data_IF_075351077485
#
_entry.id   IF_075351077485
#
_cell.length_a   1.000
_cell.length_b   1.000
_cell.length_c   1.000
_cell.angle_alpha   90.00
_cell.angle_beta   90.00
_cell.angle_gamma   90.00
#
_symmetry.space_group_name_H-M   'P 1'
#
loop_
_entity.id
_entity.type
_entity.pdbx_description
1 polymer ?
#
# COMPACT_ATOMS: atom_id res chain seq x y z
N UNK A 1 29.36 44.20 9.94
CA UNK A 1 30.27 43.55 10.38
C UNK A 1 31.03 43.37 11.57
N UNK A 2 31.79 43.93 12.32
CA UNK A 2 32.41 44.85 13.39
C UNK A 2 30.95 44.40 14.55
N UNK A 3 30.18 45.72 14.60
CA UNK A 3 28.88 45.45 15.05
C UNK A 3 28.12 43.90 15.31
N UNK A 4 28.02 43.14 14.23
CA UNK A 4 27.69 42.12 14.68
C UNK A 4 28.52 41.11 15.20
N UNK A 5 30.10 40.76 14.91
CA UNK A 5 30.63 40.09 15.75
C UNK A 5 30.64 40.67 17.37
N UNK A 6 30.84 41.73 17.59
CA UNK A 6 30.61 42.10 18.98
C UNK A 6 28.84 41.73 19.76
N UNK A 7 27.99 42.31 18.93
CA UNK A 7 26.72 41.64 19.29
C UNK A 7 26.90 39.91 19.57
N UNK A 8 27.57 39.37 18.77
CA UNK A 8 27.46 38.29 19.34
C UNK A 8 28.64 37.54 19.83
N UNK A 9 29.74 38.01 20.42
CA UNK A 9 30.80 37.84 21.08
C UNK A 9 32.02 37.87 20.69
N UNK A 10 32.43 37.70 19.23
CA UNK A 10 33.69 37.83 17.98
C UNK A 10 34.32 38.65 18.64
N UNK A 11 35.97 38.62 18.15
CA UNK A 11 36.96 39.61 18.49
C UNK A 11 36.95 40.02 16.89
N UNK A 12 37.02 41.51 16.77
CA UNK A 12 37.61 42.30 15.81
C UNK A 12 38.39 41.97 15.32
N UNK A 13 38.77 41.97 13.90
CA UNK A 13 40.37 41.29 13.18
C UNK A 13 40.94 39.84 13.27
N UNK A 14 40.13 39.05 14.37
CA UNK A 14 40.54 37.43 14.25
C UNK A 14 39.50 36.94 13.40
N UNK A 15 38.53 37.28 12.92
CA UNK A 15 37.51 36.60 11.91
C UNK A 15 37.31 37.18 10.77
N UNK A 16 37.00 36.43 9.80
CA UNK A 16 36.63 36.98 8.00
C UNK A 16 34.74 36.94 8.62
N UNK A 17 34.94 37.85 7.52
CA UNK A 17 33.21 37.93 7.03
C UNK A 17 32.67 36.34 6.53
N UNK A 18 33.13 36.18 5.77
CA UNK A 18 32.93 34.63 5.27
C UNK A 18 33.19 33.50 6.17
N UNK A 19 34.24 33.55 6.99
CA UNK A 19 34.16 32.51 8.52
C UNK A 19 32.88 32.74 9.24
N UNK A 20 32.37 34.43 9.31
CA UNK A 20 31.15 33.81 10.48
C UNK A 20 30.02 33.97 10.29
N UNK A 21 29.98 34.33 8.89
CA UNK A 21 28.48 34.36 8.22
C UNK A 21 28.62 32.73 7.82
N UNK A 22 29.36 31.91 7.66
CA UNK A 22 29.44 30.44 6.86
C UNK A 22 29.05 29.79 8.63
N UNK A 23 29.62 29.89 9.45
CA UNK A 23 28.82 29.43 10.68
C UNK A 23 27.19 29.54 10.69
N UNK A 24 26.81 30.62 10.36
CA UNK A 24 25.29 30.75 9.97
C UNK A 24 24.48 30.02 8.97
N UNK A 25 25.09 29.61 7.79
CA UNK A 25 25.14 28.99 6.80
C UNK A 25 24.88 27.80 7.51
N UNK A 26 25.82 27.25 7.92
CA UNK A 26 26.08 25.69 8.25
C UNK A 26 25.06 25.43 9.14
N UNK A 27 24.29 26.68 10.03
CA UNK A 27 23.68 26.22 11.17
C UNK A 27 22.05 26.26 10.32
N UNK A 28 21.86 26.92 9.52
CA UNK A 28 20.30 27.05 8.80
C UNK A 28 20.25 26.00 7.75
N UNK A 29 21.52 25.74 7.44
CA UNK A 29 21.44 24.15 6.28
C UNK A 29 21.16 22.93 7.29
N UNK A 30 21.92 22.93 8.60
CA UNK A 30 21.47 21.64 9.67
C UNK A 30 20.40 21.67 10.36
N UNK A 31 19.71 23.27 10.71
CA UNK A 31 18.54 22.85 11.27
C UNK A 31 17.35 23.21 10.12
N UNK A 32 17.59 22.93 9.12
CA UNK A 32 16.66 22.88 7.74
C UNK A 32 16.55 21.59 7.87
N UNK A 33 17.85 20.63 7.43
CA UNK A 33 17.76 19.25 7.62
C UNK A 33 16.84 18.24 8.65
N UNK A 34 17.47 18.84 10.18
CA UNK A 34 16.75 18.42 11.20
C UNK A 34 14.87 18.85 11.29
N UNK A 35 14.32 20.13 11.16
CA UNK A 35 13.39 19.79 10.45
C UNK A 35 12.59 18.97 10.16
N UNK A 36 13.08 18.84 8.58
CA UNK A 36 12.76 17.45 7.42
C UNK A 36 13.01 16.25 7.76
N UNK A 37 13.69 16.09 9.03
CA UNK A 37 13.96 14.92 9.12
C UNK A 37 12.61 14.68 10.91
N UNK A 38 12.82 15.47 11.61
CA UNK A 38 11.54 15.76 12.25
C UNK A 38 10.18 15.22 11.53
N UNK A 39 9.79 15.61 10.59
CA UNK A 39 8.38 15.43 9.95
C UNK A 39 8.75 14.48 8.95
N UNK A 40 9.90 13.76 8.66
CA UNK A 40 9.91 12.05 8.27
C UNK A 40 9.73 10.93 9.38
N UNK A 41 10.06 11.72 10.11
CA UNK A 41 9.85 10.41 11.68
C UNK A 41 8.67 10.26 12.33
N UNK A 42 7.96 11.66 12.02
CA UNK A 42 6.81 11.82 12.56
C UNK A 42 6.14 11.09 11.36
N UNK A 43 5.59 11.39 9.94
CA UNK A 43 5.29 10.37 9.07
C UNK A 43 5.06 9.00 9.16
N UNK A 44 7.00 8.82 9.47
CA UNK A 44 6.78 7.02 9.48
C UNK A 44 6.32 6.46 10.24
N UNK A 45 6.48 7.32 11.60
CA UNK A 45 5.80 6.56 12.73
C UNK A 45 4.24 6.41 12.68
N UNK A 46 3.26 7.33 12.24
CA UNK A 46 1.94 7.31 11.73
C UNK A 46 2.03 6.49 10.92
N UNK A 47 2.58 6.07 9.81
CA UNK A 47 2.21 4.82 8.70
C UNK A 47 2.70 3.66 9.25
N UNK A 48 3.57 3.45 10.13
CA UNK A 48 4.11 2.23 11.18
C UNK A 48 2.76 1.95 12.31
N UNK A 49 2.12 2.69 12.82
CA UNK A 49 1.13 2.89 13.14
C UNK A 49 -0.43 2.28 12.38
N UNK A 50 -0.30 2.73 11.44
CA UNK A 50 -1.49 2.43 10.65
C UNK A 50 -2.01 1.10 10.10
N UNK A 51 -0.16 0.43 9.81
CA UNK A 51 -0.17 -0.42 9.46
C UNK A 51 -0.06 -1.53 10.52
N UNK A 52 0.17 -1.13 12.13
CA UNK A 52 0.05 -2.34 13.07
C UNK A 52 -1.01 -2.52 13.37
N UNK A 53 -1.65 -1.21 13.16
CA UNK A 53 -3.54 -1.44 13.19
C UNK A 53 -4.27 -2.27 12.31
N UNK A 54 -4.06 -2.11 11.42
CA UNK A 54 -4.44 -3.05 9.99
C UNK A 54 -4.10 -4.36 10.07
N UNK A 55 -2.78 -5.11 10.47
CA UNK A 55 -2.22 -5.81 10.67
C UNK A 55 -2.67 -6.76 12.33
N UNK A 56 -2.83 -6.13 13.03
CA UNK A 56 -4.06 -6.20 14.63
C UNK A 56 -5.02 -6.63 14.27
N UNK A 57 -5.83 -6.30 13.09
CA UNK A 57 -6.98 -6.56 13.12
C UNK A 57 -7.40 -8.02 11.91
N UNK A 58 -6.10 -7.81 11.15
CA UNK A 58 -6.40 -9.04 10.10
C UNK A 58 -5.95 -10.24 10.87
N UNK A 59 -5.12 -10.38 11.65
CA UNK A 59 -4.62 -11.13 12.83
C UNK A 59 -5.81 -11.29 14.09
N UNK A 60 -6.72 -10.78 14.25
CA UNK A 60 -7.75 -11.45 14.82
C UNK A 60 -8.71 -11.98 14.39
N UNK A 61 -8.36 -11.39 12.95
CA UNK A 61 -10.19 -11.60 12.34
C UNK A 61 -9.68 -13.73 11.92
N UNK A 62 -8.44 -13.52 11.59
CA UNK A 62 -7.70 -15.10 11.51
C UNK A 62 -7.70 -15.90 12.70
N UNK A 63 -7.55 -15.29 13.45
CA UNK A 63 -8.11 -15.94 15.05
C UNK A 63 -9.20 -16.66 15.46
N UNK A 64 -10.20 -16.08 15.14
CA UNK A 64 -11.67 -16.03 15.20
C UNK A 64 -12.45 -16.89 14.44
N UNK A 65 -11.28 -17.05 13.09
CA UNK A 65 -12.08 -17.64 11.74
C UNK A 65 -11.41 -19.15 12.28
N UNK A 66 -10.34 -19.23 13.15
CA UNK A 66 -9.67 -20.48 13.44
C UNK A 66 -10.83 -20.80 14.90
N UNK A 67 -10.89 -20.23 15.46
CA UNK A 67 -11.61 -20.39 17.03
C UNK A 67 -13.07 -20.73 16.87
N UNK A 68 -13.98 -20.52 16.22
CA UNK A 68 -14.90 -21.05 14.90
C UNK A 68 -15.01 -21.98 14.33
N UNK A 69 -14.10 -22.41 13.26
CA UNK A 69 -13.51 -24.15 12.69
C UNK A 69 -13.35 -25.05 13.89
N UNK A 70 -12.85 -24.46 14.96
CA UNK A 70 -12.32 -25.26 16.27
C UNK A 70 -13.53 -25.69 17.14
N UNK A 71 -14.91 -24.66 17.28
CA UNK A 71 -15.81 -24.86 18.30
C UNK A 71 -16.89 -25.56 17.03
N UNK A 72 -17.63 -24.83 15.82
CA UNK A 72 -18.33 -25.51 14.98
C UNK A 72 -18.10 -27.33 14.35
N UNK A 73 -16.75 -27.58 14.93
CA UNK A 73 -16.94 -28.99 13.95
C UNK A 73 -17.24 -29.98 14.92
N UNK A 74 -17.93 -29.54 16.11
CA UNK A 74 -18.49 -30.58 16.86
C UNK A 74 -20.24 -30.84 16.31
N UNK A 75 -20.90 -29.64 15.89
CA UNK A 75 -22.02 -28.98 15.89
C UNK A 75 -22.70 -28.67 14.36
N UNK A 76 -21.78 -27.91 13.58
CA UNK A 76 -21.93 -27.50 12.55
C UNK A 76 -21.91 -28.51 11.01
N UNK A 77 -21.27 -29.75 11.54
CA UNK A 77 -21.49 -30.70 10.54
C UNK A 77 -23.01 -31.68 9.67
N UNK A 78 -23.37 -31.27 10.95
CA UNK A 78 -25.38 -31.79 10.86
C UNK A 78 -26.28 -30.84 10.20
N UNK A 79 -25.62 -29.58 9.72
CA UNK A 79 -26.72 -28.93 9.07
C UNK A 79 -25.84 -28.26 7.48
N UNK A 80 -24.42 -28.45 7.22
CA UNK A 80 -23.72 -27.42 6.33
C UNK A 80 -23.97 -29.03 4.83
N UNK A 81 -24.42 -30.11 5.08
CA UNK A 81 -24.94 -30.72 4.26
C UNK A 81 -26.22 -30.48 3.65
N UNK A 82 -27.49 -30.45 4.56
CA UNK A 82 -28.72 -29.90 4.25
C UNK A 82 -28.61 -28.56 3.56
N UNK A 83 -27.94 -27.51 4.09
CA UNK A 83 -27.26 -26.17 3.34
C UNK A 83 -27.36 -26.33 1.67
N UNK A 84 -26.16 -27.28 1.46
CA UNK A 84 -25.79 -27.48 0.37
C UNK A 84 -27.05 -28.50 -0.36
N UNK A 85 -27.91 -29.60 0.19
CA UNK A 85 -28.29 -29.98 -0.50
C UNK A 85 -29.64 -29.08 -0.55
N UNK A 86 -29.97 -28.21 -0.15
CA UNK A 86 -31.38 -26.76 -0.12
C UNK A 86 -30.94 -26.24 -1.23
N UNK A 87 -29.53 -25.37 -1.06
CA UNK A 87 -29.29 -24.69 -2.33
C UNK A 87 -29.47 -25.51 -3.85
N UNK A 88 -29.04 -26.70 -3.54
CA UNK A 88 -29.28 -27.67 -5.27
C UNK A 88 -30.20 -27.92 -5.45
N UNK A 89 -31.39 -27.97 -4.15
CA UNK A 89 -33.32 -28.52 -4.81
C UNK A 89 -33.48 -27.00 -5.17
N UNK A 90 -33.56 -25.84 -4.30
CA UNK A 90 -34.03 -24.40 -4.84
C UNK A 90 -33.52 -24.00 -5.92
N UNK A 91 -32.60 -24.87 -6.66
CA UNK A 91 -32.07 -24.24 -7.99
C UNK A 91 -30.99 -23.15 -7.76
N UNK A 92 -30.87 -22.22 -6.84
CA UNK A 92 -30.15 -21.06 -6.51
C UNK A 92 -28.67 -21.53 -6.99
N UNK A 93 -27.87 -22.47 -6.84
CA UNK A 93 -26.35 -23.00 -7.64
C UNK A 93 -26.60 -22.64 -8.41
N UNK A 94 -27.16 -23.12 -9.74
CA UNK A 94 -27.31 -22.56 -11.30
C UNK A 94 -27.67 -21.87 -11.53
N UNK A 95 -28.39 -20.92 -10.94
CA UNK A 95 -28.82 -19.66 -11.35
C UNK A 95 -27.63 -18.57 -11.55
N UNK A 96 -26.94 -18.58 -10.14
CA UNK A 96 -25.98 -17.36 -10.03
C UNK A 96 -24.76 -17.14 -10.96
N UNK A 97 -24.50 -18.11 -11.69
CA UNK A 97 -23.23 -18.40 -12.21
C UNK A 97 -23.86 -18.39 -14.04
N UNK A 98 -24.84 -18.86 -14.38
CA UNK A 98 -25.54 -19.15 -16.09
C UNK A 98 -25.46 -17.96 -16.27
N UNK A 99 -26.14 -16.99 -16.01
CA UNK A 99 -25.84 -15.63 -16.54
C UNK A 99 -24.35 -14.97 -16.70
N UNK A 100 -23.75 -15.55 -16.20
CA UNK A 100 -21.57 -14.88 -16.30
C UNK A 100 -20.80 -15.53 -17.65
N UNK A 101 -21.67 -17.28 -17.78
CA UNK A 101 -21.23 -17.55 -18.94
C UNK A 101 -21.78 -17.19 -20.06
N UNK A 102 -22.97 -16.77 -20.03
CA UNK A 102 -23.96 -16.31 -21.54
C UNK A 102 -23.51 -14.96 -22.25
N UNK A 103 -22.91 -13.80 -21.27
CA UNK A 103 -22.44 -12.97 -21.33
C UNK A 103 -21.13 -12.64 -22.22
N UNK A 104 -20.29 -13.57 -22.09
CA UNK A 104 -18.92 -13.64 -22.66
C UNK A 104 -19.05 -14.43 -24.20
N UNK A 105 -20.29 -14.48 -25.07
CA UNK A 105 -20.66 -14.20 -26.39
C UNK A 105 -21.26 -13.53 -26.83
N UNK A 106 -20.92 -12.30 -27.17
CA UNK A 106 -20.78 -11.39 -28.17
C UNK A 106 -19.55 -11.18 -28.01
N UNK A 107 -19.05 -12.35 -29.10
CA UNK A 107 -17.91 -11.38 -30.16
C UNK A 107 -18.77 -10.08 -31.02
N UNK A 108 -18.04 -9.36 -30.89
CA UNK A 108 -17.90 -7.78 -31.66
C UNK A 108 -17.59 -8.50 -33.48
N UNK A 109 -18.60 -7.92 -34.25
CA UNK A 109 -19.07 -8.10 -35.75
C UNK A 109 -19.80 -6.82 -35.57
N UNK A 110 -19.52 -5.91 -36.94
CA UNK A 110 -18.39 -5.62 -37.71
C UNK A 110 -18.80 -4.31 -37.71
N UNK A 111 -17.61 -2.97 -38.16
CA UNK A 111 -16.52 -2.99 -39.45
C UNK A 111 -16.16 -1.66 -38.78
N UNK A 112 -14.92 -0.87 -38.70
CA UNK A 112 -14.01 -0.40 -40.29
C UNK A 112 -12.75 0.04 -40.00
N UNK A 113 -12.21 0.66 -40.60
CA UNK A 113 -11.15 0.39 -40.83
C UNK A 113 -9.33 0.55 -39.82
N UNK A 114 -8.75 -0.44 -40.43
CA UNK A 114 -7.63 0.10 -40.85
C UNK A 114 -6.42 0.31 -39.81
N UNK A 115 -5.29 -0.49 -39.88
CA UNK A 115 -4.12 0.11 -39.45
C UNK A 115 -3.19 -1.03 -38.28
N UNK A 116 -2.19 -1.55 -38.63
CA UNK A 116 -0.91 -2.18 -38.04
C UNK A 116 -0.93 -2.63 -36.60
N UNK A 117 -0.60 -4.00 -36.75
CA UNK A 117 0.17 -4.59 -36.10
C UNK A 117 0.33 -4.70 -34.55
N UNK A 118 0.30 -6.28 -34.46
CA UNK A 118 0.74 -6.95 -33.33
C UNK A 118 1.10 -8.46 -33.18
N UNK A 119 1.90 -8.93 -34.17
CA UNK A 119 2.95 -10.50 -34.04
C UNK A 119 3.22 -10.50 -32.41
N UNK A 120 2.20 -11.94 -31.95
CA UNK A 120 2.91 -12.27 -30.62
C UNK A 120 4.43 -13.18 -31.15
N UNK A 121 5.59 -12.29 -30.30
CA UNK A 121 6.68 -13.34 -29.95
C UNK A 121 6.21 -14.69 -29.38
N UNK A 122 6.53 -16.02 -30.06
CA UNK A 122 6.45 -16.93 -29.77
C UNK A 122 8.24 -17.52 -29.48
N UNK A 123 8.11 -17.54 -28.16
CA UNK A 123 9.42 -18.45 -27.21
C UNK A 123 9.19 -19.76 -27.68
N UNK A 124 10.27 -20.68 -28.66
CA UNK A 124 10.49 -21.50 -28.59
C UNK A 124 11.73 -21.84 -27.97
N UNK A 125 10.98 -22.83 -26.69
CA UNK A 125 12.35 -23.58 -26.33
C UNK A 125 12.77 -24.56 -27.04
N UNK A 126 14.01 -25.17 -27.13
CA UNK A 126 14.83 -25.97 -27.57
C UNK A 126 16.40 -26.35 -26.97
N UNK A 127 16.42 -27.30 -26.45
CA UNK A 127 17.60 -27.90 -25.36
C UNK A 127 18.73 -28.31 -26.90
#
# INVERSE_FOLDING_TARGET
FAKSLKHFGEDEGRMQPDEFFGIFDTFLQSFSEARQDLENMQRRKDEEERRARMEAMLKEQRERERRAKKSGASDEVGGEFDDLVSALRSGEVFDKDLNKFKRNRKRSVNQLVEGGGRERAVTKVNY
#
